data_IF_207049937268
#
_entry.id   IF_207049937268
#
_cell.length_a   1.000
_cell.length_b   1.000
_cell.length_c   1.000
_cell.angle_alpha   90.00
_cell.angle_beta   90.00
_cell.angle_gamma   90.00
#
_symmetry.space_group_name_H-M   'P 1'
#
loop_
_entity.id
_entity.type
_entity.pdbx_description
1 polymer ?
#
# COMPACT_ATOMS: atom_id res chain seq x y z
N UNK A 1 6.43 -6.85 -45.05
CA UNK A 1 7.72 -6.20 -44.14
C UNK A 1 6.96 -5.33 -43.25
N UNK A 2 7.26 -5.70 -41.81
CA UNK A 2 6.94 -4.91 -40.89
C UNK A 2 7.28 -3.99 -40.21
N UNK A 3 7.03 -2.47 -40.53
CA UNK A 3 7.61 -1.20 -39.79
C UNK A 3 7.54 -1.58 -38.43
N UNK A 4 8.48 -1.72 -37.75
CA UNK A 4 8.60 -2.02 -36.07
C UNK A 4 8.71 -0.15 -35.60
N UNK A 5 7.32 0.02 -35.07
CA UNK A 5 7.16 1.11 -34.87
C UNK A 5 8.68 1.87 -34.05
N UNK A 6 8.91 2.92 -34.15
CA UNK A 6 10.17 3.87 -33.45
C UNK A 6 9.77 3.92 -31.76
N UNK A 7 10.50 3.09 -30.83
CA UNK A 7 10.62 3.61 -29.63
C UNK A 7 10.85 5.21 -29.07
N UNK A 8 10.18 6.11 -29.28
CA UNK A 8 10.38 7.45 -29.05
C UNK A 8 11.31 7.57 -27.87
N UNK A 9 12.39 8.57 -27.98
CA UNK A 9 13.09 8.95 -26.49
C UNK A 9 11.95 9.79 -26.24
N UNK A 10 12.00 9.34 -24.86
CA UNK A 10 11.44 10.44 -23.94
C UNK A 10 12.09 11.88 -23.79
N UNK A 11 11.48 12.95 -23.45
CA UNK A 11 12.59 13.81 -23.22
C UNK A 11 12.38 14.77 -21.84
N UNK A 12 13.28 14.96 -21.47
CA UNK A 12 13.46 15.50 -20.10
C UNK A 12 12.30 15.98 -19.48
N UNK A 13 11.50 16.79 -20.47
CA UNK A 13 10.17 17.29 -20.34
C UNK A 13 9.16 16.36 -20.26
N UNK A 14 9.44 15.23 -20.87
CA UNK A 14 7.98 14.27 -20.57
C UNK A 14 7.94 13.62 -19.44
N UNK A 15 9.18 13.34 -18.79
CA UNK A 15 9.97 13.07 -17.45
C UNK A 15 9.35 14.25 -16.36
N UNK A 16 9.41 15.02 -16.14
CA UNK A 16 9.06 16.22 -15.48
C UNK A 16 7.49 16.42 -15.42
N UNK A 17 6.78 16.30 -16.67
CA UNK A 17 5.36 16.50 -16.95
C UNK A 17 4.77 15.41 -16.10
N UNK A 18 5.50 13.93 -16.03
CA UNK A 18 4.69 12.68 -15.51
C UNK A 18 5.24 12.68 -14.22
N UNK A 19 5.96 13.24 -14.12
CA UNK A 19 6.68 13.25 -12.50
C UNK A 19 5.40 14.43 -11.49
N UNK A 20 5.28 15.05 -11.93
CA UNK A 20 4.19 15.85 -11.34
C UNK A 20 2.88 15.80 -11.49
N UNK A 21 2.38 15.10 -12.66
CA UNK A 21 1.38 14.35 -12.27
C UNK A 21 0.93 13.41 -11.57
N UNK A 22 1.93 12.56 -11.31
CA UNK A 22 1.89 11.28 -9.91
C UNK A 22 2.02 12.49 -9.03
N UNK A 23 2.85 13.53 -8.60
CA UNK A 23 2.52 13.95 -7.37
C UNK A 23 1.05 14.52 -6.97
N UNK A 24 0.41 15.09 -8.31
CA UNK A 24 -0.77 15.72 -7.93
C UNK A 24 -2.14 13.97 -7.54
N UNK A 25 -1.90 12.85 -8.26
CA UNK A 25 -2.41 12.12 -8.05
C UNK A 25 -2.18 11.36 -6.52
N UNK A 26 -0.90 11.26 -5.91
CA UNK A 26 -0.81 11.31 -4.94
C UNK A 26 -1.37 12.04 -3.74
N UNK A 27 -0.89 13.62 -4.27
CA UNK A 27 -1.77 14.41 -3.31
C UNK A 27 -3.56 14.15 -3.07
N UNK A 28 -4.06 13.79 -4.42
CA UNK A 28 -5.65 13.38 -4.26
C UNK A 28 -6.00 11.95 -4.16
N UNK A 29 -5.12 11.24 -3.94
CA UNK A 29 -5.09 9.87 -3.02
C UNK A 29 -5.60 10.09 -1.47
N UNK A 30 -4.25 10.69 -0.92
CA UNK A 30 -4.11 11.18 -0.03
C UNK A 30 -5.24 12.09 1.02
N UNK A 31 -5.60 12.93 -0.02
CA UNK A 31 -7.18 13.74 0.45
C UNK A 31 -8.24 12.96 0.49
N UNK A 32 -8.42 11.97 -0.77
CA UNK A 32 -9.90 10.89 -0.58
C UNK A 32 -9.21 9.75 0.85
N UNK A 33 -8.25 9.39 1.10
CA UNK A 33 -8.49 8.48 2.16
C UNK A 33 -8.71 9.85 3.36
N UNK A 34 -8.53 10.62 3.73
CA UNK A 34 -8.90 11.32 4.63
C UNK A 34 -10.80 12.10 4.80
N UNK A 35 -10.63 12.02 3.49
CA UNK A 35 -12.02 12.92 3.55
C UNK A 35 -13.02 12.12 3.06
N UNK A 36 -12.82 10.99 1.93
CA UNK A 36 -13.69 10.09 1.68
C UNK A 36 -13.17 8.87 1.51
N UNK A 37 -12.89 8.03 2.59
CA UNK A 37 -11.73 6.47 2.35
C UNK A 37 -12.80 5.73 1.49
N UNK A 38 -14.33 5.64 1.56
CA UNK A 38 -15.41 4.92 1.05
C UNK A 38 -15.10 5.01 -0.61
N UNK A 39 -14.59 6.52 -0.77
CA UNK A 39 -14.82 6.74 -2.06
C UNK A 39 -13.51 5.99 -2.93
N UNK A 40 -12.68 6.50 -2.13
CA UNK A 40 -11.12 5.66 -2.32
C UNK A 40 -11.10 4.19 -2.93
N UNK A 41 -11.90 3.23 -1.49
CA UNK A 41 -12.00 2.07 -2.03
C UNK A 41 -13.09 1.70 -3.43
N UNK A 42 -13.71 2.34 -2.96
CA UNK A 42 -14.45 2.36 -4.67
C UNK A 42 -13.96 2.62 -5.83
N UNK A 43 -12.61 3.47 -5.75
CA UNK A 43 -12.02 3.81 -7.51
C UNK A 43 -10.97 2.53 -7.54
N UNK A 44 -10.65 2.53 -5.88
CA UNK A 44 -9.65 0.92 -6.60
C UNK A 44 -9.91 -0.15 -6.67
N UNK A 45 -11.21 -0.67 -6.71
CA UNK A 45 -11.58 -1.62 -6.69
C UNK A 45 -12.29 -1.42 -8.06
N UNK A 46 -12.61 -0.32 -8.53
CA UNK A 46 -13.03 -0.13 -10.00
C UNK A 46 -12.14 -0.55 -11.07
N UNK A 47 -10.89 -0.05 -10.63
CA UNK A 47 -9.52 0.13 -11.37
C UNK A 47 -8.94 -1.17 -11.39
N UNK A 48 -9.11 -2.41 -10.38
CA UNK A 48 -8.89 -3.77 -10.38
C UNK A 48 -9.45 -4.29 -10.76
N UNK A 49 -10.82 -4.22 -11.39
CA UNK A 49 -12.04 -5.08 -12.31
C UNK A 49 -11.95 -4.56 -13.42
N UNK A 50 -11.75 -3.18 -13.84
CA UNK A 50 -11.53 -2.82 -15.21
C UNK A 50 -10.29 -3.53 -16.25
N UNK A 51 -9.18 -4.15 -15.40
CA UNK A 51 -8.29 -5.19 -15.94
C UNK A 51 -8.11 -6.36 -15.39
N UNK A 52 -8.57 -7.31 -15.95
CA UNK A 52 -9.02 -8.87 -15.32
C UNK A 52 -7.42 -9.62 -15.30
N UNK A 53 -6.16 -8.80 -15.83
CA UNK A 53 -5.18 -9.63 -16.65
C UNK A 53 -4.16 -8.60 -15.13
N UNK A 54 -4.17 -7.23 -14.84
CA UNK A 54 -4.02 -6.60 -13.90
C UNK A 54 -4.12 -7.15 -12.72
N UNK A 55 -5.10 -7.53 -12.69
CA UNK A 55 -6.40 -8.07 -10.79
C UNK A 55 -5.12 -9.99 -10.67
N UNK A 56 -4.88 -10.42 -12.25
CA UNK A 56 -4.68 -11.72 -12.01
C UNK A 56 -3.15 -11.44 -11.43
N UNK A 57 -2.10 -10.54 -12.02
CA UNK A 57 -0.99 -10.32 -11.39
C UNK A 57 -0.79 -9.45 -10.29
N UNK A 58 -1.63 -9.25 -9.20
CA UNK A 58 -1.68 -8.42 -8.14
C UNK A 58 -2.10 -9.73 -7.45
N UNK A 59 -2.92 -10.41 -7.46
CA UNK A 59 -3.18 -11.52 -6.44
C UNK A 59 -2.19 -12.75 -6.64
N UNK A 60 -1.49 -12.73 -8.17
CA UNK A 60 -0.46 -14.05 -7.67
C UNK A 60 1.02 -13.29 -7.12
N UNK A 61 1.39 -11.75 -7.07
CA UNK A 61 1.87 -11.06 -6.52
C UNK A 61 1.79 -11.30 -4.80
N UNK A 62 0.31 -11.30 -4.29
CA UNK A 62 -0.16 -11.39 -3.00
C UNK A 62 0.03 -13.06 -2.61
N UNK A 63 -0.38 -14.18 -3.26
CA UNK A 63 -0.08 -15.42 -3.24
C UNK A 63 1.25 -15.67 -3.74
N UNK A 64 2.41 -15.38 -3.68
CA UNK A 64 3.63 -15.29 -3.85
C UNK A 64 3.98 -15.18 -2.40
N UNK A 65 3.34 -14.23 -1.82
CA UNK A 65 4.09 -13.88 -0.76
C UNK A 65 3.30 -14.46 0.34
N UNK A 66 2.32 -15.55 0.29
CA UNK A 66 1.72 -16.11 1.41
C UNK A 66 1.53 -17.73 0.59
N UNK A 67 2.36 -18.52 1.07
CA UNK A 67 2.43 -19.82 0.64
C UNK A 67 0.98 -20.51 1.63
N UNK A 68 0.72 -19.87 2.44
CA UNK A 68 -0.47 -20.48 3.80
C UNK A 68 -1.99 -20.07 2.53
N UNK A 69 -2.15 -19.07 2.06
CA UNK A 69 -3.26 -18.52 1.20
C UNK A 69 -3.30 -19.15 0.45
N UNK A 70 -2.09 -19.86 -0.53
CA UNK A 70 -2.08 -20.48 -1.42
C UNK A 70 -2.62 -21.97 -1.08
N UNK A 71 -2.11 -22.47 0.16
CA UNK A 71 -2.50 -23.64 0.51
C UNK A 71 -3.64 -23.78 1.16
N UNK A 72 -4.54 -22.21 1.66
CA UNK A 72 -5.68 -22.54 1.95
C UNK A 72 -6.67 -22.42 0.66
N UNK A 73 -6.42 -21.96 -0.56
CA UNK A 73 -6.88 -22.10 -1.62
C UNK A 73 -7.15 -23.05 -2.04
N UNK A 74 -6.12 -23.84 -2.22
CA UNK A 74 -6.06 -25.14 -3.06
C UNK A 74 -6.91 -25.87 -2.40
N UNK A 75 -7.06 -25.97 -0.41
CA UNK A 75 -8.39 -26.73 0.28
C UNK A 75 -9.37 -26.94 -0.19
N UNK A 76 -9.81 -24.92 0.19
CA UNK A 76 -11.26 -25.04 -0.19
C UNK A 76 -11.42 -25.22 -1.52
N UNK A 77 -10.52 -24.97 -2.86
CA UNK A 77 -10.98 -25.03 -4.10
C UNK A 77 -11.21 -26.97 -4.54
N UNK A 78 -10.59 -28.06 -4.15
CA UNK A 78 -10.44 -29.07 -3.82
C UNK A 78 -11.74 -29.61 -3.34
N UNK A 79 -12.10 -29.10 -2.10
CA UNK A 79 -13.22 -29.13 -1.61
C UNK A 79 -14.61 -28.74 -1.97
N UNK A 80 -14.65 -27.61 -2.44
CA UNK A 80 -15.57 -27.19 -3.52
C UNK A 80 -15.81 -27.83 -4.73
N UNK A 81 -14.57 -27.48 -5.74
CA UNK A 81 -14.77 -28.31 -6.80
C UNK A 81 -13.59 -29.14 -7.36
N UNK A 82 -13.57 -30.24 -6.93
CA UNK A 82 -12.87 -30.89 -7.10
C UNK A 82 -12.59 -31.27 -8.90
N UNK A 83 -13.56 -31.43 -9.63
CA UNK A 83 -12.95 -30.95 -11.08
C UNK A 83 -12.17 -29.85 -11.37
N UNK A 84 -12.33 -28.43 -10.84
CA UNK A 84 -11.81 -27.68 -11.52
C UNK A 84 -9.97 -27.98 -11.00
N UNK A 85 -9.69 -27.77 -9.48
CA UNK A 85 -9.08 -27.95 -8.90
C UNK A 85 -8.00 -29.25 -9.99
N UNK A 86 -8.43 -30.27 -10.48
CA UNK A 86 -7.41 -31.13 -11.59
C UNK A 86 -7.60 -30.61 -12.58
N UNK A 87 -8.62 -29.49 -13.25
CA UNK A 87 -7.80 -29.10 -14.16
C UNK A 87 -7.15 -28.15 -14.48
N UNK A 88 -6.58 -27.16 -13.11
CA UNK A 88 -5.45 -26.24 -12.99
C UNK A 88 -4.52 -27.10 -12.35
N UNK A 89 -4.40 -28.45 -11.94
CA UNK A 89 -3.16 -29.37 -11.32
C UNK A 89 -2.22 -29.54 -12.89
N UNK A 90 -3.35 -29.75 -14.10
CA UNK A 90 -3.21 -30.03 -14.94
C UNK A 90 -2.23 -28.58 -16.01
N UNK A 91 -2.26 -27.61 -15.47
CA UNK A 91 -1.38 -26.70 -15.72
C UNK A 91 -0.01 -26.50 -15.55
N UNK A 92 0.35 -27.14 -14.08
CA UNK A 92 1.81 -27.04 -13.55
C UNK A 92 2.15 -27.73 -14.58
N UNK A 93 3.65 -27.99 -14.49
CA UNK A 93 4.70 -28.34 -15.39
C UNK A 93 5.21 -29.87 -13.94
N UNK A 94 5.61 -30.98 -14.79
CA UNK A 94 5.87 -31.84 -13.82
C UNK A 94 6.99 -31.79 -12.30
N UNK A 95 6.33 -31.76 -11.16
CA UNK A 95 6.86 -31.66 -9.96
C UNK A 95 6.83 -30.49 -9.17
N UNK A 96 5.57 -29.32 -9.91
CA UNK A 96 5.67 -28.01 -9.50
C UNK A 96 4.22 -28.19 -8.55
N UNK A 97 4.33 -27.20 -7.87
CA UNK A 97 3.07 -27.05 -6.66
C UNK A 97 2.43 -25.76 -7.35
N UNK A 98 1.24 -25.27 -6.80
CA UNK A 98 0.78 -23.85 -6.89
C UNK A 98 1.80 -22.97 -6.12
N UNK A 99 2.79 -23.70 -5.10
CA UNK A 99 3.24 -22.54 -4.45
C UNK A 99 4.72 -21.90 -5.08
N UNK A 100 4.67 -22.86 -6.16
CA UNK A 100 6.01 -22.35 -7.34
C UNK A 100 5.20 -21.60 -8.32
N UNK A 101 4.00 -21.94 -8.53
CA UNK A 101 3.38 -21.17 -9.76
C UNK A 101 1.88 -20.45 -9.23
N UNK A 102 1.82 -19.79 -8.46
CA UNK A 102 0.82 -18.96 -7.75
C UNK A 102 -0.17 -18.33 -8.90
N UNK A 103 0.56 -17.89 -10.41
CA UNK A 103 -0.57 -17.48 -11.33
C UNK A 103 -1.78 -17.84 -11.80
N UNK A 104 -1.00 -19.53 -11.19
CA UNK A 104 -2.29 -20.90 -11.69
C UNK A 104 -3.58 -20.29 -10.93
N UNK A 105 -3.60 -20.54 -9.45
CA UNK A 105 -4.55 -19.47 -8.51
C UNK A 105 -4.72 -18.63 -9.21
N UNK A 106 -4.16 -17.42 -9.17
CA UNK A 106 -4.47 -15.91 -9.40
C UNK A 106 -5.44 -15.42 -10.67
N UNK A 107 -5.01 -16.29 -11.36
CA UNK A 107 -6.47 -16.41 -12.43
C UNK A 107 -7.82 -16.49 -12.37
N UNK A 108 -7.91 -17.77 -11.42
CA UNK A 108 -8.91 -18.19 -10.65
C UNK A 108 -9.51 -17.02 -10.22
N UNK A 109 -8.91 -16.78 -9.12
CA UNK A 109 -9.37 -15.82 -7.94
C UNK A 109 -9.76 -14.50 -8.88
N UNK A 110 -8.97 -14.20 -9.48
CA UNK A 110 -8.71 -12.46 -10.50
C UNK A 110 -10.74 -12.74 -11.27
N UNK A 111 -10.71 -13.99 -11.63
CA UNK A 111 -11.71 -13.87 -12.82
C UNK A 111 -13.48 -14.37 -11.26
N UNK A 112 -13.09 -14.32 -10.35
CA UNK A 112 -13.52 -14.80 -9.27
C UNK A 112 -14.12 -13.21 -8.51
N UNK A 113 -13.14 -12.65 -8.43
CA UNK A 113 -12.92 -11.02 -7.80
C UNK A 113 -13.57 -10.39 -8.95
N UNK A 114 -13.91 -10.58 -10.01
CA UNK A 114 -14.03 -9.66 -11.32
C UNK A 114 -15.99 -10.02 -11.50
N UNK A 115 -16.22 -10.94 -10.66
CA UNK A 115 -17.72 -11.63 -11.00
C UNK A 115 -18.16 -11.22 -9.67
N UNK A 116 -17.83 -11.00 -8.75
CA UNK A 116 -17.85 -10.83 -7.21
C UNK A 116 -16.89 -9.62 -6.84
N UNK A 117 -17.04 -8.48 -6.69
CA UNK A 117 -16.36 -7.45 -5.98
C UNK A 117 -16.12 -7.10 -4.60
N UNK A 118 -17.40 -8.16 -3.83
CA UNK A 118 -16.96 -8.00 -2.39
C UNK A 118 -16.46 -9.11 -2.07
N UNK A 119 -15.69 -9.84 -2.90
CA UNK A 119 -14.60 -10.92 -2.43
C UNK A 119 -13.17 -10.43 -2.03
N UNK A 120 -13.52 -8.90 -2.67
CA UNK A 120 -11.62 -8.29 -2.91
C UNK A 120 -11.67 -7.67 -1.19
N UNK A 121 -12.31 -7.49 -0.71
CA UNK A 121 -12.45 -7.66 1.00
C UNK A 121 -11.99 -7.88 1.80
N UNK A 122 -12.42 -9.70 1.40
CA UNK A 122 -11.66 -10.50 2.24
C UNK A 122 -10.36 -10.97 2.03
N UNK A 123 -9.57 -11.23 0.46
CA UNK A 123 -8.52 -10.63 0.15
C UNK A 123 -7.68 -9.54 0.91
N UNK A 124 -7.87 -8.55 0.89
CA UNK A 124 -7.52 -7.50 1.15
C UNK A 124 -7.37 -7.36 2.71
N UNK A 125 -8.02 -8.04 4.18
CA UNK A 125 -7.85 -7.99 4.99
C UNK A 125 -6.92 -9.21 5.44
N UNK A 126 -6.83 -10.51 4.10
CA UNK A 126 -5.61 -11.76 4.34
C UNK A 126 -4.20 -10.35 4.25
N UNK A 127 -4.41 -9.56 2.71
CA UNK A 127 -2.81 -8.88 2.54
C UNK A 127 -2.14 -8.01 3.70
N UNK A 128 -3.75 -7.29 4.27
CA UNK A 128 -3.28 -6.54 5.84
C UNK A 128 -2.49 -7.25 6.79
N UNK A 129 -3.18 -8.39 6.83
CA UNK A 129 -2.73 -9.44 8.28
C UNK A 129 -1.12 -9.65 7.86
N UNK A 130 -1.22 -10.28 6.54
CA UNK A 130 0.16 -10.70 5.68
C UNK A 130 1.31 -9.83 5.80
N UNK A 131 1.00 -8.36 5.37
CA UNK A 131 2.00 -7.82 5.03
C UNK A 131 1.84 -6.75 6.03
N UNK A 132 1.47 -6.71 7.31
CA UNK A 132 1.56 -5.95 8.75
C UNK A 132 1.60 -6.32 10.05
N UNK A 133 1.59 -7.91 9.72
CA UNK A 133 2.19 -9.22 10.71
C UNK A 133 3.35 -8.83 11.37
N UNK A 134 3.28 -8.59 12.97
CA UNK A 134 4.38 -8.60 13.86
C UNK A 134 6.10 -8.51 13.92
N UNK A 135 6.38 -8.43 12.84
CA UNK A 135 7.65 -8.24 13.05
C UNK A 135 8.63 -6.66 12.90
N UNK A 136 7.79 -5.90 12.54
CA UNK A 136 8.67 -4.30 13.11
C UNK A 136 8.23 -3.52 14.59
N UNK A 137 7.50 -4.53 15.54
CA UNK A 137 7.51 -4.23 16.94
C UNK A 137 8.67 -4.80 17.79
N UNK A 138 10.01 -5.32 17.06
CA UNK A 138 11.03 -6.30 17.79
C UNK A 138 11.19 -4.63 19.15
N UNK A 139 10.91 -4.53 20.25
CA UNK A 139 10.69 -4.07 21.53
C UNK A 139 12.23 -3.84 21.91
N UNK A 140 13.18 -2.67 21.31
CA UNK A 140 14.75 -2.10 22.10
C UNK A 140 13.95 -0.99 23.17
N UNK A 141 13.11 -1.92 23.82
CA UNK A 141 12.79 -1.15 25.39
C UNK A 141 13.70 -1.73 26.27
N UNK A 142 15.20 -1.61 26.07
CA UNK A 142 16.20 -1.75 27.21
C UNK A 142 17.78 -0.81 26.69
N UNK A 143 17.43 0.62 26.82
CA UNK A 143 18.03 1.31 27.30
C UNK A 143 17.63 2.63 28.18
N UNK A 144 17.64 2.42 29.54
CA UNK A 144 18.21 3.28 30.23
C UNK A 144 19.49 4.32 30.06
N UNK A 145 19.52 5.57 29.76
CA UNK A 145 20.20 6.35 30.35
C UNK A 145 19.85 7.82 30.61
N UNK A 146 19.15 7.75 32.09
CA UNK A 146 18.88 9.11 32.57
C UNK A 146 20.21 10.48 32.03
N UNK A 147 19.55 11.40 31.20
CA UNK A 147 19.86 12.57 31.19
C UNK A 147 18.79 14.07 30.83
N UNK A 148 19.11 14.22 31.98
CA UNK A 148 17.69 15.10 32.44
C UNK A 148 17.85 16.49 31.68
N UNK A 149 17.07 16.78 30.61
CA UNK A 149 17.03 18.18 29.94
C UNK A 149 16.38 19.58 31.28
N UNK A 150 17.11 19.57 32.08
CA UNK A 150 17.07 20.71 32.75
C UNK A 150 16.24 22.30 32.04
N UNK A 151 15.19 22.40 32.16
CA UNK A 151 14.50 23.71 32.42
C UNK A 151 15.73 24.76 32.87
N UNK A 152 16.02 25.92 31.41
CA UNK A 152 17.20 26.70 31.34
C UNK A 152 15.65 28.24 30.83
N UNK A 153 14.92 28.54 31.95
CA UNK A 153 14.33 29.29 31.42
C UNK A 153 15.29 30.76 31.46
N UNK A 154 15.16 30.84 29.92
CA UNK A 154 15.63 32.24 30.25
C UNK A 154 15.26 33.59 30.52
N UNK A 155 15.36 33.82 31.63
CA UNK A 155 15.10 34.88 33.04
C UNK A 155 16.06 36.14 32.41
N UNK A 156 16.16 36.68 31.59
CA UNK A 156 16.56 38.39 31.32
C UNK A 156 16.07 39.18 32.22
N UNK A 157 16.74 38.96 33.62
CA UNK A 157 16.71 40.12 34.43
C UNK A 157 17.03 41.25 33.94
N UNK A 158 16.19 42.66 33.94
CA UNK A 158 16.12 43.57 33.70
C UNK A 158 17.31 44.16 35.48
N UNK A 159 17.90 44.97 35.00
CA UNK A 159 18.49 45.70 35.71
C UNK A 159 19.90 46.51 35.11
N UNK A 160 20.15 47.75 35.58
CA UNK A 160 19.70 48.70 36.24
C UNK A 160 19.97 50.50 35.29
N UNK A 161 19.71 51.20 35.75
CA UNK A 161 19.46 52.51 34.85
C UNK A 161 18.69 53.95 35.40
N UNK A 162 18.56 54.05 36.58
CA UNK A 162 17.68 54.97 37.01
C UNK A 162 17.89 56.62 36.95
N UNK A 163 16.73 57.02 36.86
CA UNK A 163 16.45 59.24 37.34
C UNK A 163 15.73 59.63 36.33
N UNK A 164 14.79 60.24 37.42
CA UNK A 164 13.81 61.05 36.74
C UNK A 164 12.37 60.79 36.22
N UNK A 165 11.80 60.80 36.97
CA UNK A 165 10.63 61.71 37.56
C UNK A 165 9.68 62.55 36.89
N UNK A 166 8.34 62.40 37.02
CA UNK A 166 7.12 63.24 36.32
C UNK A 166 6.96 63.26 34.68
N UNK A 167 5.48 63.31 34.67
CA UNK A 167 4.34 63.41 35.21
C UNK A 167 2.99 63.47 33.34
N UNK A 168 1.95 63.41 33.77
CA UNK A 168 0.80 63.91 33.21
C UNK A 168 1.15 64.44 32.33
N UNK A 169 -0.11 64.58 31.06
CA UNK A 169 -0.60 65.49 30.27
C UNK A 169 -0.64 65.11 28.80
N UNK A 170 -1.53 64.28 28.48
CA UNK A 170 -2.60 65.20 27.71
C UNK A 170 -2.30 66.33 26.84
N UNK A 171 -1.96 66.22 25.32
CA UNK A 171 -2.59 66.98 24.40
C UNK A 171 -2.65 66.16 22.94
#
# INVERSE_FOLDING_TARGET
KAKAKAKGERSHSDYVSAARECLLLESEIDRLERSDPDALDELERSLLTEDPDLLAEVVADVLSRSPELVRELQMELRDEDGELYQELLGELNEGETFEDRPEVLAELVAVMLAEDPDLLGRLDEEVAEGLFGEDYYDDDDDNDDEDGYGDEVYDEGIEEGGKGANAKEEL
#
